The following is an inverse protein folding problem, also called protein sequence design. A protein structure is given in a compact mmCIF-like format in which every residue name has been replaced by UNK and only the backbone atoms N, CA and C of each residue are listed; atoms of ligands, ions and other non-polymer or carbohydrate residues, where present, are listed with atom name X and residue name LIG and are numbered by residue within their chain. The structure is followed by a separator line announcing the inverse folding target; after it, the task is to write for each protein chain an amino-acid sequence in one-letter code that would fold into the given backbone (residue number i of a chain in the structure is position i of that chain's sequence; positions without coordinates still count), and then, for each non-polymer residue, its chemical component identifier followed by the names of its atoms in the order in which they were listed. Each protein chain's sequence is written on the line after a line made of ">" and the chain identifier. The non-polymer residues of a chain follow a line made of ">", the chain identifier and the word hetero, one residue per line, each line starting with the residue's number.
data_IF_321154276613
#
_entry.id   IF_321154276613
#
_cell.length_a   1.000
_cell.length_b   1.000
_cell.length_c   1.000
_cell.angle_alpha   90.00
_cell.angle_beta   90.00
_cell.angle_gamma   90.00
#
_symmetry.space_group_name_H-M   'P 1'
#
loop_
_entity.id
_entity.type
_entity.pdbx_description
1 polymer ?
#
# COMPACT_ATOMS: atom_id res chain seq x y z
N UNK A 1 -8.65 17.95 -10.45
CA UNK A 1 -8.71 16.76 -10.47
C UNK A 1 -7.20 16.41 -10.48
N UNK A 2 -6.35 16.33 -11.75
CA UNK A 2 -5.21 15.77 -12.30
C UNK A 2 -4.19 16.96 -11.44
N UNK A 3 -4.53 18.22 -11.36
CA UNK A 3 -3.31 19.29 -10.34
C UNK A 3 -3.01 18.40 -9.17
N UNK A 4 -3.92 18.46 -8.43
CA UNK A 4 -4.18 17.64 -6.58
C UNK A 4 -3.21 16.31 -7.24
N UNK A 5 -3.34 15.25 -7.94
CA UNK A 5 -2.50 14.14 -7.70
C UNK A 5 -1.24 14.24 -7.88
N UNK A 6 -0.84 15.44 -9.49
CA UNK A 6 0.53 15.71 -9.22
C UNK A 6 1.01 16.29 -8.27
N UNK A 7 0.77 17.03 -7.20
CA UNK A 7 1.52 17.55 -6.11
C UNK A 7 1.05 16.19 -4.83
N UNK A 8 -0.08 15.90 -5.19
CA UNK A 8 0.58 14.30 -3.81
C UNK A 8 1.64 13.55 -4.69
N UNK A 9 1.85 13.59 -5.62
CA UNK A 9 3.33 12.55 -6.73
C UNK A 9 4.26 13.33 -6.03
N UNK A 10 4.40 14.71 -6.20
CA UNK A 10 5.84 15.86 -5.51
C UNK A 10 5.89 15.82 -3.99
N UNK A 11 4.94 15.26 -3.62
CA UNK A 11 5.08 15.50 -1.75
C UNK A 11 5.40 14.12 -1.65
N UNK A 12 5.14 13.15 -2.18
CA UNK A 12 5.27 11.43 -2.45
C UNK A 12 7.27 11.79 -2.36
N UNK A 13 7.61 11.97 -3.67
CA UNK A 13 8.66 12.02 -4.08
C UNK A 13 9.66 12.75 -3.05
N UNK A 14 8.94 14.01 -2.48
CA UNK A 14 10.20 14.86 -1.40
C UNK A 14 10.29 13.50 -0.27
N UNK A 15 8.93 12.86 -0.04
CA UNK A 15 9.42 12.08 1.28
C UNK A 15 10.46 10.64 1.13
N UNK A 16 9.96 10.48 0.08
CA UNK A 16 10.62 9.11 -0.18
C UNK A 16 12.18 9.86 -0.21
N UNK A 17 12.71 10.91 -0.86
CA UNK A 17 14.34 11.85 -0.84
C UNK A 17 14.60 11.88 0.65
N UNK A 18 13.51 12.32 1.76
CA UNK A 18 13.53 11.96 3.03
C UNK A 18 13.99 11.08 3.54
N UNK A 19 13.26 9.60 3.55
CA UNK A 19 13.04 8.45 3.84
C UNK A 19 14.83 8.45 3.22
N UNK A 20 15.39 7.99 2.47
CA UNK A 20 16.46 7.86 1.66
C UNK A 20 17.68 8.28 2.60
N UNK A 21 17.58 9.44 3.19
CA UNK A 21 18.41 10.19 4.01
C UNK A 21 18.57 9.93 5.21
N UNK A 22 17.26 9.25 5.72
CA UNK A 22 17.22 8.94 7.44
C UNK A 22 17.81 7.44 6.98
N UNK A 23 17.66 6.39 5.94
CA UNK A 23 18.39 5.14 5.65
C UNK A 23 19.51 4.83 5.67
N UNK A 24 20.55 6.37 4.86
CA UNK A 24 21.68 6.61 4.84
C UNK A 24 22.60 6.56 6.46
N UNK A 25 21.65 7.09 7.41
CA UNK A 25 22.13 8.23 8.65
C UNK A 25 22.06 6.76 9.51
N UNK A 26 20.90 5.77 9.67
CA UNK A 26 20.33 4.82 10.23
C UNK A 26 21.40 3.61 11.02
N UNK A 27 21.92 3.67 12.30
CA UNK A 27 22.33 2.49 12.70
C UNK A 27 21.74 1.25 13.56
N UNK A 28 20.35 1.86 13.85
CA UNK A 28 19.38 1.19 14.99
C UNK A 28 18.65 0.27 13.68
N UNK A 29 18.62 -1.15 14.11
CA UNK A 29 17.52 -1.88 13.05
C UNK A 29 16.61 -1.82 13.39
N UNK A 30 15.69 -1.56 14.02
CA UNK A 30 14.50 -0.61 14.29
C UNK A 30 13.94 0.30 13.52
N UNK A 31 14.73 1.19 13.49
CA UNK A 31 14.78 2.68 12.91
C UNK A 31 15.06 2.66 11.07
N UNK A 32 15.95 1.43 10.82
CA UNK A 32 15.80 0.97 9.62
C UNK A 32 14.39 0.39 9.33
N UNK A 33 13.97 -0.90 9.56
CA UNK A 33 12.98 -1.48 9.47
C UNK A 33 11.53 -0.51 9.44
N UNK A 34 11.35 0.11 10.16
CA UNK A 34 10.50 1.36 9.94
C UNK A 34 10.61 2.45 8.73
N UNK A 35 11.74 2.97 8.60
CA UNK A 35 12.00 3.71 7.04
C UNK A 35 11.72 2.94 6.16
N UNK A 36 11.99 1.59 5.92
CA UNK A 36 12.21 0.60 4.97
C UNK A 36 10.79 0.62 4.40
N UNK A 37 10.07 0.37 5.59
CA UNK A 37 8.43 0.42 5.47
C UNK A 37 7.77 1.43 4.63
N UNK A 38 8.20 2.30 5.35
CA UNK A 38 7.78 4.07 4.79
C UNK A 38 8.02 4.08 3.50
N UNK A 39 9.80 3.86 3.27
CA UNK A 39 10.14 3.87 1.84
C UNK A 39 8.61 2.83 1.14
N UNK A 40 8.40 1.31 1.26
CA UNK A 40 8.10 1.19 0.51
C UNK A 40 6.21 1.61 0.53
N UNK A 41 5.63 2.08 1.66
CA UNK A 41 4.34 2.44 1.35
C UNK A 41 4.34 3.68 0.24
N UNK A 42 5.14 4.96 0.59
CA UNK A 42 5.23 6.20 -0.04
C UNK A 42 5.80 5.31 -1.71
N UNK A 43 6.80 4.50 -1.97
CA UNK A 43 6.44 3.71 -3.38
C UNK A 43 5.24 3.56 -3.76
N UNK A 44 4.39 3.01 -3.44
CA UNK A 44 3.22 1.79 -3.34
C UNK A 44 2.61 3.37 -3.93
N UNK A 45 2.44 4.18 -2.85
CA UNK A 45 1.53 5.46 -3.17
C UNK A 45 2.16 6.65 -4.54
N UNK A 46 3.57 6.12 -4.96
CA UNK A 46 3.42 7.18 -6.18
C UNK A 46 3.26 6.62 -6.77
N UNK A 47 3.40 5.01 -7.05
CA UNK A 47 2.66 4.10 -7.94
C UNK A 47 1.20 4.47 -8.46
N UNK A 48 0.27 4.30 -7.30
CA UNK A 48 -0.73 4.58 -7.29
C UNK A 48 -1.69 6.20 -8.14
N UNK A 49 -0.68 6.97 -7.62
CA UNK A 49 -1.26 8.25 -7.66
C UNK A 49 -0.73 8.73 -8.89
N UNK A 50 0.88 8.41 -9.86
CA UNK A 50 0.50 8.00 -11.07
C UNK A 50 -0.12 7.51 -11.94
N UNK A 51 -0.15 5.58 -11.60
CA UNK A 51 -1.56 4.92 -12.54
C UNK A 51 -2.78 5.83 -12.82
N UNK A 52 -3.58 6.46 -11.72
CA UNK A 52 -5.02 7.28 -11.74
C UNK A 52 -4.44 8.59 -12.28
N UNK A 53 -3.50 9.18 -12.34
CA UNK A 53 -3.27 10.70 -13.16
C UNK A 53 -2.95 9.91 -14.50
N UNK A 54 -2.62 8.80 -14.87
CA UNK A 54 -2.41 8.45 -16.22
C UNK A 54 -3.99 8.20 -16.87
N UNK A 55 -4.82 7.55 -15.99
CA UNK A 55 -6.20 7.26 -16.57
C UNK A 55 -6.87 8.59 -16.80
N UNK A 56 -6.82 9.68 -15.86
CA UNK A 56 -7.27 10.55 -16.24
C UNK A 56 -6.71 11.39 -17.33
N UNK A 57 -5.71 11.54 -17.73
CA UNK A 57 -5.00 12.05 -18.90
C UNK A 57 -5.46 11.10 -19.94
N UNK A 58 -5.98 10.29 -20.08
CA UNK A 58 -6.39 8.85 -21.10
C UNK A 58 -7.38 9.61 -21.15
N UNK A 59 -8.48 9.90 -20.12
CA UNK A 59 -9.82 9.88 -20.50
C UNK A 59 -10.28 11.56 -20.99
N UNK A 60 -8.97 12.47 -20.45
CA UNK A 60 -9.43 13.64 -21.31
C UNK A 60 -8.85 13.47 -22.95
N UNK A 61 -7.76 12.75 -23.37
CA UNK A 61 -7.27 12.68 -25.02
C UNK A 61 -8.54 11.80 -25.61
N UNK A 62 -9.01 10.68 -24.98
CA UNK A 62 -10.19 9.84 -25.45
C UNK A 62 -11.39 10.63 -25.44
N UNK A 63 -11.68 11.78 -25.04
CA UNK A 63 -13.10 12.33 -25.17
C UNK A 63 -12.84 12.77 -26.65
N UNK A 64 -14.13 12.14 -27.25
CA UNK A 64 -14.24 12.17 -28.83
C UNK A 64 -15.30 13.49 -28.66
N UNK A 65 -15.45 14.67 -29.72
CA UNK A 65 -16.11 15.47 -29.42
C UNK A 65 -17.79 14.70 -29.99
N UNK A 66 -18.59 14.38 -29.25
CA UNK A 66 -19.36 13.63 -29.26
C UNK A 66 -20.74 14.41 -29.16
N UNK A 67 -21.61 14.45 -30.23
CA UNK A 67 -22.66 15.28 -30.24
C UNK A 67 -23.52 14.71 -29.34
N UNK A 68 -24.31 15.74 -28.65
CA UNK A 68 -25.42 15.65 -27.88
C UNK A 68 -26.43 14.51 -28.74
N UNK A 69 -26.31 13.19 -28.67
CA UNK A 69 -28.01 12.31 -28.68
C UNK A 69 -28.51 12.17 -27.46
N UNK A 70 -29.16 13.10 -27.62
CA UNK A 70 -30.36 12.51 -26.19
C UNK A 70 -30.86 11.54 -25.74
N UNK A 71 -30.04 10.31 -25.54
CA UNK A 71 -30.49 9.10 -25.17
C UNK A 71 -30.78 9.16 -23.59
N UNK A 72 -31.59 10.02 -22.80
CA UNK A 72 -32.04 9.77 -21.60
C UNK A 72 -32.59 8.00 -21.05
N UNK A 73 -31.49 7.79 -21.00
CA UNK A 73 -30.76 6.09 -20.34
C UNK A 73 -30.78 6.82 -18.63
N UNK A 74 -32.35 6.18 -17.64
CA UNK A 74 -31.95 6.97 -16.33
C UNK A 74 -30.61 6.35 -15.59
N UNK A 75 -29.08 7.15 -15.63
CA UNK A 75 -28.18 6.23 -15.38
C UNK A 75 -28.25 6.27 -13.84
N UNK A 76 -28.53 4.76 -13.72
CA UNK A 76 -28.53 4.54 -12.27
C UNK A 76 -27.79 4.83 -11.76
N UNK A 77 -27.60 6.36 -10.52
CA UNK A 77 -26.52 6.50 -9.61
C UNK A 77 -25.95 5.53 -8.80
N UNK A 78 -24.71 5.16 -8.85
CA UNK A 78 -23.86 4.29 -7.74
C UNK A 78 -24.43 4.42 -6.72
N UNK A 79 -24.70 3.68 -5.75
CA UNK A 79 -24.88 4.02 -4.36
C UNK A 79 -23.02 4.41 -3.86
N UNK A 80 -23.21 5.13 -2.94
CA UNK A 80 -22.04 5.67 -1.93
C UNK A 80 -21.76 4.62 -0.53
N UNK A 81 -21.15 3.88 -0.62
CA UNK A 81 -20.60 2.95 0.88
C UNK A 81 -19.44 3.10 1.00
N UNK A 82 -19.00 2.81 2.57
CA UNK A 82 -17.51 2.46 3.17
C UNK A 82 -17.66 1.02 3.12
N UNK A 83 -16.29 0.20 2.93
CA UNK A 83 -15.73 -0.74 2.78
C UNK A 83 -15.34 -0.88 4.41
N UNK A 84 -15.11 -1.48 5.45
CA UNK A 84 -14.00 -1.60 6.86
C UNK A 84 -13.72 -3.22 6.63
N UNK A 85 -12.30 -3.22 6.68
CA UNK A 85 -11.65 -4.68 6.52
C UNK A 85 -11.03 -4.53 7.98
N UNK A 86 -11.36 -6.09 8.22
CA UNK A 86 -10.35 -6.25 9.60
C UNK A 86 -10.00 -7.90 9.44
N UNK A 87 -9.38 -8.24 10.81
CA UNK A 87 -8.81 -10.05 11.29
C UNK A 87 -8.36 -10.49 10.19
N UNK A 88 -7.69 -9.79 9.61
CA UNK A 88 -6.49 -9.99 8.05
C UNK A 88 -5.71 -11.23 8.72
N UNK A 89 -6.11 -12.45 8.45
CA UNK A 89 -4.77 -13.51 8.34
C UNK A 89 -4.14 -13.83 7.51
N UNK A 90 -2.82 -14.40 7.80
CA UNK A 90 -2.01 -15.08 6.52
C UNK A 90 -0.99 -16.25 7.42
N UNK A 91 -1.97 -17.54 6.99
CA UNK A 91 -1.22 -18.65 7.34
C UNK A 91 0.28 -18.87 7.49
N UNK A 92 1.16 -19.20 8.06
CA UNK A 92 2.66 -19.37 7.84
C UNK A 92 2.66 -20.93 7.58
N UNK A 93 3.33 -21.46 6.29
CA UNK A 93 4.03 -22.74 6.81
C UNK A 93 5.16 -22.64 6.76
N UNK A 94 5.97 -23.18 7.72
CA UNK A 94 7.59 -23.43 8.05
C UNK A 94 7.97 -24.79 7.19
N UNK A 95 9.56 -24.40 7.19
CA UNK A 95 9.69 -25.99 6.71
C UNK A 95 10.43 -26.45 8.24
N UNK A 96 10.14 -27.97 8.09
CA UNK A 96 10.58 -28.90 9.17
C UNK A 96 12.23 -28.52 9.60
N UNK A 97 12.90 -27.98 8.67
CA UNK A 97 14.64 -27.86 8.74
C UNK A 97 14.33 -26.24 9.93
N UNK A 98 13.85 -25.49 9.32
CA UNK A 98 13.18 -23.88 10.12
C UNK A 98 12.88 -24.21 11.63
N UNK A 99 11.83 -25.52 11.31
CA UNK A 99 11.14 -25.53 12.99
C UNK A 99 11.94 -26.27 14.10
N UNK A 100 12.61 -27.14 13.36
CA UNK A 100 13.66 -28.44 14.31
C UNK A 100 14.68 -28.01 14.13
N UNK A 101 15.41 -26.96 13.71
CA UNK A 101 16.95 -26.73 14.04
C UNK A 101 17.13 -25.73 14.93
N UNK A 102 17.62 -26.40 16.04
CA UNK A 102 17.71 -25.41 17.35
C UNK A 102 19.49 -24.70 17.16
N UNK A 103 20.32 -25.09 16.23
CA UNK A 103 21.95 -24.81 16.04
C UNK A 103 22.32 -23.22 16.01
N UNK A 104 20.81 -22.51 15.25
CA UNK A 104 21.00 -21.08 14.85
C UNK A 104 20.13 -20.53 15.57
N UNK A 105 20.44 -18.97 15.73
CA UNK A 105 19.18 -17.90 15.79
C UNK A 105 18.21 -18.13 15.08
N UNK A 106 17.20 -18.40 15.35
CA UNK A 106 16.04 -18.92 13.89
C UNK A 106 16.34 -17.35 13.53
N UNK A 107 16.05 -17.45 12.11
CA UNK A 107 15.66 -15.75 11.20
C UNK A 107 14.14 -15.39 11.33
N UNK A 108 14.47 -13.80 11.95
CA UNK A 108 13.13 -13.28 11.89
C UNK A 108 12.96 -12.49 10.67
N UNK A 109 11.35 -12.06 10.41
CA UNK A 109 10.93 -11.63 9.86
C UNK A 109 10.28 -10.17 10.11
N UNK A 110 10.12 -8.85 9.35
CA UNK A 110 9.67 -8.03 9.37
C UNK A 110 8.43 -7.92 8.58
N UNK A 111 6.81 -8.52 8.50
CA UNK A 111 6.10 -8.24 7.80
C UNK A 111 5.05 -7.30 8.16
N UNK A 112 4.55 -6.77 7.29
CA UNK A 112 3.13 -5.75 6.88
C UNK A 112 2.55 -5.95 5.37
N UNK A 113 1.47 -5.66 5.98
CA UNK A 113 0.53 -5.21 4.63
C UNK A 113 0.16 -4.19 4.12
N UNK A 114 0.11 -3.66 2.64
CA UNK A 114 -0.81 -2.79 2.06
C UNK A 114 -1.94 -2.96 1.02
N UNK A 115 -2.79 -2.18 1.35
CA UNK A 115 -4.17 -2.25 0.38
C UNK A 115 -4.19 -1.36 -0.41
N UNK A 116 -4.50 -1.29 -1.62
CA UNK A 116 -5.02 -0.27 -2.45
C UNK A 116 -6.11 -0.37 -3.00
N UNK A 117 -6.91 0.44 -2.95
CA UNK A 117 -8.33 0.84 -3.58
C UNK A 117 -7.98 2.18 -4.39
N UNK A 118 -7.83 2.29 -5.74
CA UNK A 118 -7.91 3.10 -6.40
C UNK A 118 -6.20 4.42 -6.35
N UNK A 119 -6.08 5.53 -6.31
CA UNK A 119 -5.48 6.28 -5.93
C UNK A 119 -5.07 6.01 -4.17
N UNK A 120 -5.89 5.14 -3.20
CA UNK A 120 -5.57 5.42 -1.79
C UNK A 120 -5.09 4.23 -1.43
N UNK A 121 -3.95 3.78 -0.87
CA UNK A 121 -3.11 3.10 0.04
C UNK A 121 -3.30 3.22 1.28
N UNK A 122 -2.90 2.11 1.86
CA UNK A 122 -3.30 1.91 3.62
C UNK A 122 -2.40 0.40 3.69
N UNK A 123 -2.15 0.81 4.93
CA UNK A 123 -0.79 0.09 5.53
C UNK A 123 -1.49 -0.42 7.02
N UNK A 124 -0.42 -1.97 7.24
CA UNK A 124 -0.91 -2.41 8.48
C UNK A 124 0.23 -2.04 9.78
N UNK A 125 0.20 -1.78 10.78
CA UNK A 125 1.77 -2.33 11.34
C UNK A 125 2.32 -3.10 11.28
N UNK A 126 3.57 -3.21 11.43
CA UNK A 126 4.72 -4.08 10.99
C UNK A 126 4.94 -5.19 12.37
N UNK A 127 5.10 -6.48 11.90
CA UNK A 127 5.29 -7.19 13.06
C UNK A 127 6.73 -7.94 12.89
N UNK A 128 7.08 -8.52 13.83
CA UNK A 128 8.52 -9.19 13.88
C UNK A 128 8.00 -10.59 13.77
N UNK A 129 8.28 -11.57 13.18
CA UNK A 129 7.72 -12.91 12.98
C UNK A 129 9.01 -14.02 12.80
N UNK A 130 8.81 -14.84 14.16
CA UNK A 130 9.83 -15.88 13.73
C UNK A 130 8.89 -17.43 13.69
N UNK A 131 9.58 -18.33 13.65
CA UNK A 131 9.16 -19.97 13.33
C UNK A 131 8.19 -20.30 14.39
N UNK A 132 8.01 -19.41 15.36
CA UNK A 132 6.83 -20.02 16.79
C UNK A 132 5.41 -19.64 16.20
N UNK A 133 5.29 -18.41 15.52
CA UNK A 133 4.31 -17.84 15.00
C UNK A 133 3.74 -18.60 13.51
N UNK A 134 2.71 -19.20 13.43
CA UNK A 134 1.76 -19.96 12.46
C UNK A 134 1.25 -19.32 11.92
N UNK A 135 0.43 -17.99 12.36
CA UNK A 135 -0.28 -17.21 11.54
C UNK A 135 -0.14 -15.49 11.66
N UNK A 136 0.21 -14.93 10.79
CA UNK A 136 0.09 -13.49 10.62
C UNK A 136 -1.13 -13.02 11.05
N UNK A 137 -1.34 -11.91 12.08
CA UNK A 137 -2.95 -11.64 12.59
C UNK A 137 -2.41 -10.08 12.71
N UNK A 138 -3.49 -9.31 11.92
CA UNK A 138 -3.57 -7.98 11.71
C UNK A 138 -5.19 -7.45 12.40
N UNK A 139 -4.71 -7.10 13.62
CA UNK A 139 -6.10 -6.39 14.28
C UNK A 139 -6.94 -5.24 14.36
N UNK A 140 -5.62 -4.56 13.17
CA UNK A 140 -6.61 -3.19 12.97
C UNK A 140 -7.65 -3.33 12.00
N UNK A 141 -8.26 -1.91 12.38
CA UNK A 141 -9.59 -2.18 11.34
C UNK A 141 -8.82 -0.92 10.26
N UNK A 142 -8.94 -1.49 8.71
CA UNK A 142 -9.22 -0.13 7.75
C UNK A 142 -10.17 0.08 6.84
N UNK A 143 -10.72 1.43 7.35
CA UNK A 143 -12.00 2.02 7.00
C UNK A 143 -11.79 2.43 5.04
N UNK A 144 -12.07 2.75 4.46
CA UNK A 144 -12.44 2.76 2.78
C UNK A 144 -13.53 3.57 2.50
#
# INVERSE_FOLDING_TARGET
>A
MAYSIREKIDLEIRMRQGIWKLLSLSTQKDQILHAVKNLMVCNARIMAYTSELQKLEEQIANQPGRCDVNFESKERTACKGKIAISDIRIPLMWKDSDHFNNKERAPRYAVFCLFKMGAEVFDTDMMIVDKTITDICFENVTIL
#
